data_IF_613638344871
#
_entry.id   IF_613638344871
#
_cell.length_a   1.000
_cell.length_b   1.000
_cell.length_c   1.000
_cell.angle_alpha   90.00
_cell.angle_beta   90.00
_cell.angle_gamma   90.00
#
_symmetry.space_group_name_H-M   'P 1'
#
loop_
_entity.id
_entity.type
_entity.pdbx_description
1 polymer ?
#
# COMPACT_ATOMS: atom_id res chain seq x y z
N UNK A 1 -14.73 10.63 -8.28
CA UNK A 1 -14.07 9.35 -9.12
C UNK A 1 -13.57 8.64 -7.72
N UNK A 2 -13.30 6.82 -8.20
CA UNK A 2 -12.34 6.39 -7.26
C UNK A 2 -11.40 5.63 -7.58
N UNK A 3 -10.42 5.59 -6.82
CA UNK A 3 -9.27 5.16 -7.00
C UNK A 3 -8.94 3.76 -6.07
N UNK A 4 -8.50 2.50 -6.68
CA UNK A 4 -8.13 0.92 -6.46
C UNK A 4 -6.74 1.47 -5.63
N UNK A 5 -6.80 1.39 -4.37
CA UNK A 5 -5.26 1.79 -3.28
C UNK A 5 -5.11 0.35 -3.08
N UNK A 6 -6.15 -1.05 -3.38
CA UNK A 6 -5.28 -1.93 -3.06
C UNK A 6 -6.29 -2.96 -3.21
N UNK A 7 -5.81 -4.45 -3.50
CA UNK A 7 -7.13 -5.49 -4.42
C UNK A 7 -7.03 -5.43 -5.63
N UNK A 8 -6.27 -5.32 -6.13
CA UNK A 8 -6.14 -5.18 -7.79
C UNK A 8 -6.50 -6.09 -8.41
N UNK A 9 -5.72 -7.42 -7.92
CA UNK A 9 -6.41 -8.76 -8.44
C UNK A 9 -7.49 -9.19 -8.15
N UNK A 10 -8.17 -8.88 -7.09
CA UNK A 10 -9.28 -9.20 -6.38
C UNK A 10 -10.56 -8.86 -7.53
N UNK A 11 -10.45 -7.06 -7.51
CA UNK A 11 -11.38 -6.27 -8.64
C UNK A 11 -10.82 -6.66 -10.08
N UNK A 12 -9.77 -7.12 -10.82
CA UNK A 12 -9.96 -8.04 -11.83
C UNK A 12 -10.86 -9.18 -12.33
N UNK A 13 -10.11 -10.03 -11.10
CA UNK A 13 -11.23 -11.30 -11.15
C UNK A 13 -12.46 -11.15 -11.09
N UNK A 14 -13.06 -9.87 -9.77
CA UNK A 14 -14.38 -9.99 -10.27
C UNK A 14 -14.88 -9.27 -11.06
N UNK A 15 -14.09 -8.58 -12.21
CA UNK A 15 -14.66 -8.31 -13.27
C UNK A 15 -14.47 -9.66 -14.71
N UNK A 16 -13.61 -10.03 -14.70
CA UNK A 16 -13.57 -11.48 -15.38
C UNK A 16 -14.74 -12.54 -14.95
N UNK A 17 -14.96 -12.59 -13.60
CA UNK A 17 -16.37 -13.20 -13.41
C UNK A 17 -17.58 -12.51 -13.58
N UNK A 18 -17.68 -11.65 -14.15
CA UNK A 18 -18.71 -10.54 -14.75
C UNK A 18 -19.84 -10.15 -13.55
N UNK A 19 -18.96 -10.11 -12.55
CA UNK A 19 -19.56 -9.26 -11.33
C UNK A 19 -20.39 -7.56 -11.45
N UNK A 20 -21.45 -7.51 -11.04
CA UNK A 20 -21.52 -6.37 -11.68
C UNK A 20 -21.28 -4.87 -10.37
N UNK A 21 -20.84 -5.74 -9.02
CA UNK A 21 -20.76 -4.71 -8.03
C UNK A 21 -19.81 -5.79 -7.17
N UNK A 22 -18.58 -4.83 -6.46
CA UNK A 22 -18.24 -5.73 -5.56
C UNK A 22 -17.37 -4.94 -4.73
N UNK A 23 -17.99 -5.58 -3.10
CA UNK A 23 -17.51 -5.23 -1.77
C UNK A 23 -16.47 -4.34 -1.81
N UNK A 24 -16.16 -2.70 -1.58
CA UNK A 24 -15.50 -2.09 -1.35
C UNK A 24 -15.24 -1.26 -0.08
N UNK A 25 -13.99 -1.40 0.24
CA UNK A 25 -14.16 -0.08 1.68
C UNK A 25 -13.82 1.07 1.20
N UNK A 26 -14.59 2.44 1.19
CA UNK A 26 -14.16 3.80 0.94
C UNK A 26 -13.66 4.37 1.75
N UNK A 27 -12.45 4.88 1.70
CA UNK A 27 -11.52 5.53 2.90
C UNK A 27 -11.44 7.02 2.28
N UNK A 28 -11.97 7.66 2.73
CA UNK A 28 -11.38 9.12 2.45
C UNK A 28 -9.77 9.72 2.91
N UNK A 29 -9.04 9.56 2.01
CA UNK A 29 -7.74 9.40 2.32
C UNK A 29 -7.31 10.47 1.83
N UNK A 30 -6.60 11.62 1.90
CA UNK A 30 -5.41 12.61 0.98
C UNK A 30 -4.94 11.20 0.25
N UNK A 31 -4.80 11.69 -0.64
CA UNK A 31 -3.83 11.12 -1.99
C UNK A 31 -2.93 10.54 -1.42
N UNK A 32 -1.83 11.02 -1.12
CA UNK A 32 -0.40 10.55 -0.38
C UNK A 32 -0.67 9.45 0.75
N UNK A 33 -1.40 10.20 1.79
CA UNK A 33 -1.57 9.07 2.86
C UNK A 33 -2.66 7.72 2.49
N UNK A 34 -3.16 7.67 1.38
CA UNK A 34 -3.31 6.62 0.61
C UNK A 34 -2.38 5.38 0.08
N UNK A 35 -1.47 6.25 -0.74
CA UNK A 35 0.03 5.66 -1.59
C UNK A 35 0.63 4.76 -0.12
N UNK A 36 1.12 5.92 0.73
CA UNK A 36 2.00 5.30 1.82
C UNK A 36 1.16 4.00 2.10
N UNK A 37 0.21 3.86 3.11
CA UNK A 37 -0.60 2.61 3.24
C UNK A 37 -0.25 1.95 2.19
N UNK A 38 -0.70 1.74 0.92
CA UNK A 38 -0.41 0.93 0.35
C UNK A 38 1.05 0.63 0.14
N UNK A 39 2.16 1.27 -0.25
CA UNK A 39 3.15 1.05 -0.21
C UNK A 39 4.00 0.48 1.28
N UNK A 40 3.59 0.55 2.29
CA UNK A 40 3.93 0.37 3.70
C UNK A 40 3.05 -1.49 3.37
N UNK A 41 2.01 -1.86 3.26
CA UNK A 41 1.54 -2.90 3.15
C UNK A 41 1.97 -3.82 2.18
N UNK A 42 2.86 -3.53 0.82
CA UNK A 42 3.61 -4.23 0.34
C UNK A 42 4.68 -4.10 0.68
N UNK A 43 5.33 -3.39 1.43
CA UNK A 43 6.50 -3.61 1.94
C UNK A 43 6.98 -4.53 2.71
N UNK A 44 5.91 -4.78 3.54
CA UNK A 44 5.37 -5.84 4.69
C UNK A 44 5.70 -7.01 4.36
N UNK A 45 5.06 -7.64 3.35
CA UNK A 45 5.22 -9.02 2.27
C UNK A 45 6.60 -9.73 2.56
N UNK A 46 6.04 -10.71 3.17
CA UNK A 46 7.15 -11.97 4.02
C UNK A 46 7.66 -12.22 2.45
N UNK A 47 7.42 -12.22 1.38
CA UNK A 47 8.10 -12.98 0.22
C UNK A 47 8.99 -11.87 -0.46
N UNK A 48 9.20 -10.45 0.32
CA UNK A 48 10.39 -9.60 -0.61
C UNK A 48 11.92 -10.15 -0.34
N UNK A 49 12.25 -9.98 -1.27
CA UNK A 49 13.89 -9.70 -1.70
C UNK A 49 14.67 -8.17 -0.69
N UNK A 50 15.44 -8.72 -0.23
CA UNK A 50 16.58 -7.83 0.46
C UNK A 50 16.79 -6.40 -0.40
N UNK A 51 16.39 -6.66 -1.91
CA UNK A 51 16.75 -5.37 -2.67
C UNK A 51 15.35 -4.51 -3.51
N UNK A 52 14.32 -5.19 -3.18
CA UNK A 52 12.83 -4.65 -2.95
C UNK A 52 12.32 -4.21 -2.28
N UNK A 53 12.93 -4.69 -0.62
CA UNK A 53 12.66 -3.73 0.07
C UNK A 53 13.32 -2.35 0.41
N UNK A 54 14.55 -2.71 -0.48
CA UNK A 54 15.55 -1.05 0.15
C UNK A 54 14.90 -0.46 -1.03
N UNK A 55 14.04 -0.66 -2.50
CA UNK A 55 13.49 0.11 -2.96
C UNK A 55 12.37 0.72 -3.11
N UNK A 56 12.08 -0.21 -2.02
CA UNK A 56 10.31 0.12 -1.56
C UNK A 56 10.25 1.24 -0.32
N UNK A 57 11.38 0.83 0.54
CA UNK A 57 11.83 2.13 1.38
C UNK A 57 12.24 3.12 0.73
N UNK A 58 13.08 3.27 -0.24
CA UNK A 58 13.30 4.53 -0.79
C UNK A 58 12.48 5.61 -1.36
N UNK A 59 11.58 4.63 -2.20
CA UNK A 59 10.12 5.14 -2.48
C UNK A 59 9.44 5.74 -1.66
N UNK A 60 9.18 5.03 -0.43
CA UNK A 60 8.54 5.87 0.59
C UNK A 60 9.41 7.13 1.22
N UNK A 61 10.54 7.42 1.45
CA UNK A 61 10.82 8.39 1.70
C UNK A 61 10.79 9.26 0.41
N UNK A 62 10.71 8.96 -0.53
CA UNK A 62 11.09 10.52 -1.30
C UNK A 62 9.63 10.62 -1.55
N UNK A 63 8.40 10.11 -2.10
CA UNK A 63 6.99 10.32 -2.14
C UNK A 63 6.35 11.21 -0.91
N UNK A 64 7.06 10.78 0.20
CA UNK A 64 6.40 11.18 0.93
C UNK A 64 7.52 12.13 1.95
N UNK A 65 8.74 12.32 1.40
CA UNK A 65 9.67 13.39 1.74
C UNK A 65 10.14 12.86 3.65
N UNK A 66 9.67 11.62 3.29
CA UNK A 66 10.17 11.71 5.48
C UNK A 66 11.46 11.39 6.04
N UNK A 67 11.42 11.77 6.68
CA UNK A 67 12.99 11.37 6.85
C UNK A 67 13.39 9.70 7.59
N UNK A 68 14.23 8.86 7.91
CA UNK A 68 14.58 7.85 8.05
C UNK A 68 13.88 7.66 9.30
N UNK A 69 14.18 8.06 10.16
CA UNK A 69 13.66 7.94 11.57
C UNK A 69 11.94 7.43 11.47
N UNK A 70 10.90 8.42 10.48
CA UNK A 70 9.78 8.18 10.35
C UNK A 70 9.31 7.67 9.64
N UNK A 71 10.30 7.00 8.34
CA UNK A 71 10.02 5.49 8.04
C UNK A 71 10.09 4.48 8.76
N UNK A 72 10.66 4.62 9.64
CA UNK A 72 10.99 3.48 10.73
C UNK A 72 9.91 3.79 11.51
N UNK A 73 9.46 4.55 12.14
CA UNK A 73 8.06 4.83 13.07
C UNK A 73 7.33 3.97 12.17
N UNK A 74 6.66 4.16 10.82
CA UNK A 74 5.63 4.36 10.64
C UNK A 74 5.50 2.74 10.05
N UNK A 75 6.86 2.03 9.54
CA UNK A 75 6.51 0.68 9.34
C UNK A 75 7.01 -0.08 10.87
N UNK A 76 7.46 0.29 12.01
CA UNK A 76 7.76 -0.36 13.06
C UNK A 76 6.20 -0.10 13.83
N UNK A 77 5.28 0.89 13.97
CA UNK A 77 4.05 0.58 14.46
C UNK A 77 3.03 -0.80 13.96
N UNK A 78 3.44 -0.61 12.89
CA UNK A 78 2.36 -1.85 11.82
C UNK A 78 3.21 -3.33 11.63
N UNK A 79 4.19 -3.29 12.00
CA UNK A 79 4.76 -4.70 12.30
C UNK A 79 4.51 -5.31 13.97
N UNK A 80 3.92 -4.20 14.74
CA UNK A 80 3.57 -4.76 16.16
C UNK A 80 1.91 -5.29 16.36
N UNK A 81 0.99 -5.31 15.43
CA UNK A 81 -0.37 -5.74 15.25
C UNK A 81 -0.47 -7.33 15.07
#
# INVERSE_FOLDING_TARGET
>A
QFEIIAGERRWRAARQAGLKRVPCLVKKVEDRAAIAMALIENIQREDLNVIEEAQALERLQDEFTLTHQQVADVIGKSRTT
#
